data_IF_790773431462
#
_entry.id   IF_790773431462
#
_cell.length_a   1.000
_cell.length_b   1.000
_cell.length_c   1.000
_cell.angle_alpha   90.00
_cell.angle_beta   90.00
_cell.angle_gamma   90.00
#
_symmetry.space_group_name_H-M   'P 1'
#
loop_
_entity.id
_entity.type
_entity.pdbx_description
1 polymer ?
#
# COMPACT_ATOMS: atom_id res chain seq x y z
N UNK A 1 -72.67 6.40 -44.47
CA UNK A 1 -72.26 6.48 -44.35
C UNK A 1 -71.49 7.51 -43.59
N UNK A 2 -69.67 6.84 -42.68
CA UNK A 2 -69.01 7.65 -42.12
C UNK A 2 -69.46 7.86 -40.55
N UNK A 3 -68.70 8.04 -39.48
CA UNK A 3 -67.88 7.51 -39.05
C UNK A 3 -67.56 7.25 -37.20
N UNK A 4 -67.24 6.45 -36.57
CA UNK A 4 -67.34 6.52 -35.28
C UNK A 4 -65.85 6.74 -35.17
N UNK A 5 -65.15 7.96 -34.01
CA UNK A 5 -64.28 8.48 -33.40
C UNK A 5 -63.58 7.57 -31.93
N UNK A 6 -62.68 7.22 -31.65
CA UNK A 6 -62.44 5.84 -30.51
C UNK A 6 -61.00 6.36 -30.01
N UNK A 7 -61.34 7.20 -29.02
CA UNK A 7 -60.16 8.03 -28.04
C UNK A 7 -59.72 6.63 -27.36
N UNK A 8 -58.34 6.36 -27.59
CA UNK A 8 -57.55 5.66 -27.07
C UNK A 8 -56.95 6.65 -25.50
N UNK A 9 -57.01 5.67 -24.60
CA UNK A 9 -56.18 6.59 -23.68
C UNK A 9 -54.50 5.40 -23.15
N UNK A 10 -53.58 6.24 -23.57
CA UNK A 10 -52.09 5.74 -22.63
C UNK A 10 -51.91 5.95 -21.73
N UNK A 11 -51.66 5.01 -20.76
CA UNK A 11 -51.10 4.37 -19.23
C UNK A 11 -49.27 5.05 -20.06
N UNK A 12 -48.69 5.79 -18.98
CA UNK A 12 -47.44 5.90 -18.83
C UNK A 12 -46.64 5.61 -17.41
N UNK A 13 -46.15 4.37 -18.16
CA UNK A 13 -44.80 3.92 -17.21
C UNK A 13 -43.87 4.45 -16.54
N UNK A 14 -43.94 5.45 -15.88
CA UNK A 14 -42.90 6.24 -15.05
C UNK A 14 -41.49 5.29 -14.69
N UNK A 15 -40.54 5.00 -15.24
CA UNK A 15 -39.34 4.60 -14.70
C UNK A 15 -38.49 5.65 -13.72
N UNK A 16 -38.64 5.21 -12.77
CA UNK A 16 -37.73 5.74 -11.23
C UNK A 16 -36.40 5.07 -11.37
N UNK A 17 -34.94 5.95 -11.82
CA UNK A 17 -33.81 5.63 -11.65
C UNK A 17 -33.12 5.71 -10.44
N UNK A 18 -33.36 4.54 -10.12
CA UNK A 18 -32.34 4.48 -8.49
C UNK A 18 -31.21 4.40 -9.25
N UNK A 19 -30.44 5.76 -8.41
CA UNK A 19 -28.71 5.75 -8.95
C UNK A 19 -28.25 5.12 -7.48
N UNK A 20 -27.69 3.97 -7.96
CA UNK A 20 -26.43 2.97 -7.02
C UNK A 20 -25.64 4.20 -6.70
N UNK A 21 -24.97 4.98 -5.33
CA UNK A 21 -23.94 5.27 -5.22
C UNK A 21 -22.61 4.62 -5.50
N UNK A 22 -21.79 4.48 -6.15
CA UNK A 22 -20.37 3.97 -5.90
C UNK A 22 -19.99 3.84 -4.25
N UNK A 23 -19.48 2.81 -3.98
CA UNK A 23 -18.22 3.05 -2.72
C UNK A 23 -17.24 4.23 -2.86
N UNK A 24 -17.58 5.42 -1.27
CA UNK A 24 -15.95 6.29 -1.59
C UNK A 24 -15.22 5.20 -1.71
N UNK A 25 -14.10 5.93 -2.45
CA UNK A 25 -12.52 5.12 -2.25
C UNK A 25 -12.00 5.24 -0.96
N UNK A 26 -11.70 3.83 -0.14
CA UNK A 26 -10.96 4.02 0.96
C UNK A 26 -10.09 5.63 1.32
N UNK A 27 -10.13 6.29 2.56
CA UNK A 27 -9.20 7.62 2.63
C UNK A 27 -8.04 6.63 2.76
N UNK A 28 -7.18 7.02 2.28
CA UNK A 28 -5.19 6.95 2.38
C UNK A 28 -4.87 7.73 4.15
N UNK A 29 -4.20 7.17 4.62
CA UNK A 29 -3.56 7.65 5.97
C UNK A 29 -2.23 7.50 5.85
N UNK A 30 -1.37 8.56 6.82
CA UNK A 30 -0.03 9.27 6.56
C UNK A 30 0.85 7.91 6.94
N UNK A 31 1.71 7.48 6.31
CA UNK A 31 2.79 6.43 6.86
C UNK A 31 4.14 7.23 6.61
N UNK A 32 4.90 6.89 8.36
CA UNK A 32 5.75 7.58 8.96
C UNK A 32 6.68 6.52 9.76
N UNK A 33 7.90 5.62 9.20
CA UNK A 33 8.74 4.61 9.61
C UNK A 33 9.80 5.05 9.40
N UNK A 34 10.75 5.16 10.84
CA UNK A 34 12.48 4.93 10.89
C UNK A 34 12.43 3.51 10.67
N UNK A 35 13.83 3.22 10.20
CA UNK A 35 14.50 2.05 10.20
C UNK A 35 16.14 2.36 10.75
N UNK A 36 16.72 1.69 11.00
CA UNK A 36 18.01 1.06 11.33
C UNK A 36 18.42 -0.52 9.97
N UNK A 37 19.53 0.07 9.14
CA UNK A 37 19.64 -1.21 8.45
C UNK A 37 21.16 -1.37 8.36
N UNK A 38 21.87 -1.69 9.83
CA UNK A 38 23.25 -2.15 9.68
C UNK A 38 23.50 -3.56 9.45
N UNK A 39 21.99 -4.40 9.29
CA UNK A 39 21.94 -5.35 8.85
C UNK A 39 22.10 -5.72 7.18
N UNK A 40 21.95 -5.11 6.70
CA UNK A 40 21.12 -4.79 5.15
C UNK A 40 22.76 -5.16 4.15
N UNK A 41 22.93 -6.37 4.21
CA UNK A 41 24.27 -6.60 3.53
C UNK A 41 24.05 -6.93 1.60
N UNK A 42 22.84 -6.72 0.68
CA UNK A 42 22.21 -6.84 0.06
C UNK A 42 22.07 -8.90 -0.20
N UNK A 43 22.91 -9.65 0.55
CA UNK A 43 22.67 -10.64 0.60
C UNK A 43 20.84 -11.66 1.38
N UNK A 44 20.21 -12.65 0.45
CA UNK A 44 19.20 -13.02 1.53
C UNK A 44 20.26 -14.15 3.19
N UNK A 45 19.48 -13.98 4.06
CA UNK A 45 19.17 -12.30 4.44
C UNK A 45 19.67 -11.40 4.73
N UNK A 46 18.85 -9.95 4.28
CA UNK A 46 18.95 -9.01 4.54
C UNK A 46 18.15 -8.26 5.21
N UNK A 47 18.12 -6.95 6.43
CA UNK A 47 17.03 -6.61 6.92
C UNK A 47 17.46 -5.23 7.42
N UNK A 48 16.40 -4.53 7.35
CA UNK A 48 16.18 -3.66 8.29
C UNK A 48 15.07 -3.93 9.65
N UNK A 49 15.80 -2.53 10.56
CA UNK A 49 14.79 -3.05 12.23
C UNK A 49 14.00 -1.65 12.10
N UNK A 50 13.03 -1.83 12.16
CA UNK A 50 12.25 -0.45 12.42
C UNK A 50 12.29 0.49 14.04
N UNK A 51 12.90 1.41 14.04
CA UNK A 51 13.13 1.72 15.18
C UNK A 51 11.79 2.56 15.62
N UNK A 52 11.21 3.38 14.74
CA UNK A 52 10.27 4.53 14.66
C UNK A 52 8.70 3.48 13.71
N UNK A 53 7.61 3.88 14.42
CA UNK A 53 6.63 3.75 13.63
C UNK A 53 5.22 4.47 13.89
N UNK A 54 4.55 5.18 12.67
CA UNK A 54 3.41 5.90 13.44
C UNK A 54 2.06 4.86 13.25
N UNK A 55 2.02 3.33 12.70
CA UNK A 55 1.04 3.00 12.07
C UNK A 55 1.32 1.82 13.38
N UNK A 56 0.63 1.19 14.13
CA UNK A 56 0.63 0.42 15.66
C UNK A 56 0.25 -1.44 15.04
N UNK A 57 -0.06 -1.10 14.02
CA UNK A 57 0.00 -2.49 12.94
C UNK A 57 0.93 -3.29 12.49
N UNK A 58 2.31 -1.77 12.46
CA UNK A 58 3.33 -2.18 12.11
C UNK A 58 4.88 -1.59 13.43
N UNK A 59 4.69 -3.00 14.45
CA UNK A 59 5.16 -1.93 15.40
C UNK A 59 6.66 -1.92 15.67
N UNK A 60 7.41 -1.40 16.36
CA UNK A 60 8.64 -0.75 16.80
C UNK A 60 9.58 -2.58 16.84
N UNK A 61 10.64 -2.76 16.42
CA UNK A 61 11.42 -3.72 16.23
C UNK A 61 10.74 -4.80 15.08
N UNK A 62 9.90 -4.43 14.23
CA UNK A 62 9.61 -5.24 12.94
C UNK A 62 10.73 -5.08 12.10
N UNK A 63 10.65 -6.18 11.31
CA UNK A 63 11.65 -6.51 10.37
C UNK A 63 11.18 -6.08 9.38
N UNK A 64 12.20 -5.56 8.26
CA UNK A 64 11.86 -5.52 6.87
C UNK A 64 13.24 -6.67 6.08
N UNK A 65 12.31 -7.11 5.80
CA UNK A 65 13.18 -8.40 4.93
C UNK A 65 13.42 -8.09 3.24
N UNK A 66 14.82 -8.45 3.34
CA UNK A 66 14.82 -8.26 1.61
C UNK A 66 15.56 -9.50 1.07
N UNK A 67 14.81 -9.41 0.16
CA UNK A 67 14.67 -11.15 -0.15
C UNK A 67 15.81 -10.96 -1.82
N UNK A 68 16.18 -9.97 -2.34
CA UNK A 68 16.97 -9.55 -3.25
C UNK A 68 16.45 -10.64 -4.90
N UNK A 69 17.25 -10.77 -6.15
CA UNK A 69 18.48 -9.96 -6.13
C UNK A 69 18.16 -8.52 -5.86
N UNK A 70 19.11 -7.70 -5.65
CA UNK A 70 19.16 -6.27 -6.17
C UNK A 70 19.21 -6.32 -7.21
N UNK A 71 18.24 -5.66 -8.38
CA UNK A 71 18.67 -5.37 -9.85
C UNK A 71 19.84 -4.56 -9.73
N UNK A 72 21.07 -4.81 -9.62
CA UNK A 72 22.35 -4.29 -9.95
C UNK A 72 22.15 -3.44 -11.50
N UNK A 73 21.47 -2.44 -10.76
CA UNK A 73 21.85 -1.36 -12.42
C UNK A 73 22.62 -0.40 -11.31
N UNK A 74 23.80 0.40 -12.65
CA UNK A 74 24.48 1.66 -12.15
C UNK A 74 23.93 2.32 -11.80
N UNK A 75 22.76 2.84 -11.79
CA UNK A 75 21.96 3.90 -10.92
C UNK A 75 21.17 3.49 -10.02
N UNK A 76 20.30 2.42 -9.96
CA UNK A 76 19.65 1.62 -8.46
C UNK A 76 20.14 0.39 -8.36
N UNK A 77 19.50 0.69 -6.77
CA UNK A 77 18.98 -1.27 -6.29
C UNK A 77 17.58 -1.09 -6.24
N UNK A 78 17.29 -2.71 -6.37
CA UNK A 78 15.58 -3.14 -6.25
C UNK A 78 15.70 -3.63 -5.70
N UNK A 79 14.85 -4.35 -4.79
CA UNK A 79 14.11 -5.70 -3.79
C UNK A 79 12.79 -5.40 -3.77
N UNK A 80 12.60 -7.08 -3.88
CA UNK A 80 11.37 -7.78 -3.02
C UNK A 80 11.54 -7.65 -1.53
N UNK A 81 10.82 -7.11 -0.81
CA UNK A 81 10.79 -6.38 0.66
C UNK A 81 9.36 -7.22 1.19
N UNK A 82 9.33 -7.28 2.49
CA UNK A 82 8.31 -7.89 3.49
C UNK A 82 8.44 -7.23 4.58
N UNK A 83 7.71 -6.74 4.86
CA UNK A 83 7.41 -6.27 6.31
C UNK A 83 6.97 -7.59 6.85
N UNK A 84 8.07 -7.95 8.02
CA UNK A 84 7.70 -9.25 8.88
C UNK A 84 7.30 -9.11 9.99
N UNK A 85 5.94 -8.77 10.62
CA UNK A 85 5.39 -8.12 12.07
C UNK A 85 5.26 -9.33 12.98
N UNK A 86 5.35 -10.51 12.04
CA UNK A 86 5.23 -11.53 13.19
C UNK A 86 3.82 -12.16 12.92
N UNK A 87 3.78 -13.69 13.66
CA UNK A 87 2.62 -14.69 13.82
C UNK A 87 2.21 -14.94 12.57
N UNK A 88 2.95 -14.78 11.37
CA UNK A 88 1.97 -14.99 10.04
C UNK A 88 1.77 -13.62 9.25
N UNK A 89 1.71 -12.29 10.27
CA UNK A 89 1.43 -11.10 10.06
C UNK A 89 2.58 -10.29 8.87
N UNK A 90 2.02 -10.27 7.90
CA UNK A 90 3.19 -9.58 6.74
C UNK A 90 2.54 -8.83 5.86
N UNK A 91 3.65 -8.01 5.27
CA UNK A 91 3.00 -7.15 4.11
C UNK A 91 3.62 -7.09 2.91
N UNK A 92 3.86 -7.72 1.62
CA UNK A 92 5.03 -7.81 0.40
C UNK A 92 4.88 -6.64 -0.14
N UNK A 93 6.22 -6.53 -0.76
CA UNK A 93 6.62 -4.88 -1.51
C UNK A 93 7.70 -4.87 -2.64
N UNK A 94 7.65 -3.76 -2.65
CA UNK A 94 8.77 -3.92 -3.79
C UNK A 94 9.89 -2.74 -3.48
N UNK A 95 10.72 -2.59 -3.28
CA UNK A 95 11.38 -1.06 -3.04
C UNK A 95 12.77 -0.89 -4.68
N UNK A 96 12.53 0.40 -4.79
CA UNK A 96 14.20 0.97 -5.79
C UNK A 96 14.86 2.11 -4.91
N UNK A 97 15.67 1.74 -4.83
CA UNK A 97 16.91 2.94 -4.35
C UNK A 97 17.38 3.62 -5.17
N UNK A 98 17.75 4.73 -5.31
CA UNK A 98 18.56 5.39 -6.57
C UNK A 98 20.25 5.60 -5.89
N UNK A 99 20.94 4.71 -5.59
CA UNK A 99 22.43 4.55 -4.91
C UNK A 99 23.14 5.66 -5.27
N UNK A 100 22.96 6.31 -6.49
CA UNK A 100 24.03 7.18 -7.25
C UNK A 100 23.32 8.81 -6.76
N UNK A 101 21.92 8.71 -6.26
CA UNK A 101 21.93 10.38 -5.47
C UNK A 101 22.78 10.50 -4.09
N UNK A 102 22.83 11.95 -3.67
CA UNK A 102 23.73 11.66 -2.39
C UNK A 102 22.84 13.16 -1.69
N UNK A 103 22.18 12.47 -0.40
CA UNK A 103 21.95 11.11 -0.01
C UNK A 103 21.17 10.44 -0.60
N UNK A 104 21.33 9.22 -0.49
CA UNK A 104 20.06 8.09 -1.05
C UNK A 104 18.35 8.25 -1.13
N UNK A 105 18.24 8.03 -2.24
CA UNK A 105 16.61 7.93 -2.70
C UNK A 105 15.85 6.78 -2.72
N UNK A 106 14.85 7.02 -2.52
CA UNK A 106 14.02 5.62 -3.29
C UNK A 106 12.75 5.81 -2.93
N UNK A 107 11.69 4.69 -3.44
CA UNK A 107 10.34 4.32 -3.34
C UNK A 107 9.89 2.86 -3.05
N UNK A 108 9.05 2.70 -1.90
CA UNK A 108 8.60 1.56 -1.83
C UNK A 108 6.93 1.40 -1.98
N UNK A 109 6.80 0.19 -2.79
CA UNK A 109 5.16 0.22 -2.83
C UNK A 109 5.19 -1.21 -2.14
N UNK A 110 3.95 -1.26 -1.07
CA UNK A 110 3.15 -2.91 -0.58
C UNK A 110 2.37 -2.61 -1.27
N UNK A 111 1.70 -3.78 -1.78
CA UNK A 111 0.71 -4.25 -2.23
C UNK A 111 -0.14 -5.51 -1.81
N UNK A 112 0.10 -6.35 -0.85
CA UNK A 112 -0.35 -7.74 -0.56
C UNK A 112 0.04 -7.47 1.20
N UNK A 113 -1.09 -7.45 1.87
CA UNK A 113 -0.83 -7.55 3.56
C UNK A 113 -1.95 -9.05 3.88
N UNK A 114 -1.22 -9.79 4.78
CA UNK A 114 -2.02 -10.43 6.04
C UNK A 114 -2.33 -10.31 7.25
N UNK A 115 -2.80 -10.93 7.57
CA UNK A 115 -3.35 -10.91 9.02
C UNK A 115 -3.56 -9.48 9.52
N UNK A 116 -3.15 -8.72 11.19
CA UNK A 116 -3.56 -7.32 10.92
C UNK A 116 -3.16 -6.64 9.89
N UNK A 117 -2.39 -6.83 9.03
CA UNK A 117 -2.31 -6.32 7.59
C UNK A 117 -2.98 -6.17 6.28
N UNK A 118 -4.06 -7.04 6.35
CA UNK A 118 -4.47 -7.82 5.57
C UNK A 118 -5.72 -6.02 4.60
N UNK A 119 -5.52 -6.25 3.68
CA UNK A 119 -5.91 -5.03 2.78
C UNK A 119 -4.88 -4.18 2.73
N UNK A 120 -3.45 -4.34 3.66
CA UNK A 120 -2.59 -3.06 3.30
C UNK A 120 -2.01 -2.74 2.21
N UNK A 121 -1.83 -1.81 1.73
CA UNK A 121 -1.46 -1.25 0.41
C UNK A 121 -0.50 0.00 1.42
N UNK A 122 0.45 0.78 0.39
CA UNK A 122 1.32 1.65 0.85
C UNK A 122 2.75 1.95 -0.36
N UNK A 123 2.43 3.59 -0.72
CA UNK A 123 3.63 4.21 -1.41
C UNK A 123 4.26 4.92 -0.13
N UNK A 124 5.73 4.36 -0.14
CA UNK A 124 6.36 5.79 0.61
C UNK A 124 7.79 6.39 -0.12
N UNK A 125 7.86 7.16 0.07
CA UNK A 125 9.18 7.93 -0.34
C UNK A 125 10.69 6.98 0.58
N UNK A 126 11.98 6.58 -0.07
CA UNK A 126 12.75 6.92 0.60
C UNK A 126 13.83 7.69 0.93
N UNK A 127 14.04 8.04 1.99
CA UNK A 127 15.30 8.75 2.00
C UNK A 127 16.34 8.23 3.45
N UNK A 128 17.48 9.00 3.81
CA UNK A 128 18.51 8.41 4.54
C UNK A 128 18.85 9.71 5.17
N UNK A 129 19.16 9.92 6.81
CA UNK A 129 19.32 10.87 6.98
C UNK A 129 21.20 10.93 7.56
N UNK A 130 21.88 11.77 8.09
CA UNK A 130 23.18 12.55 8.31
C UNK A 130 23.77 10.73 9.50
N UNK A 131 22.66 10.50 10.43
CA UNK A 131 23.15 9.36 11.06
C UNK A 131 22.67 7.79 10.58
N UNK A 132 22.32 7.60 9.38
CA UNK A 132 22.37 6.19 8.38
C UNK A 132 20.94 5.87 9.00
N UNK A 133 20.31 6.71 9.62
CA UNK A 133 18.87 6.24 9.52
C UNK A 133 17.83 6.51 8.33
N UNK A 134 17.30 5.51 7.78
CA UNK A 134 16.42 5.41 6.52
C UNK A 134 14.96 5.66 7.46
N UNK A 135 14.55 6.83 6.11
CA UNK A 135 12.96 6.96 6.42
C UNK A 135 12.22 6.40 5.30
N UNK A 136 11.26 6.32 5.67
CA UNK A 136 9.60 6.07 4.98
C UNK A 136 8.60 6.94 5.07
N UNK A 137 8.64 7.61 4.22
CA UNK A 137 7.29 8.92 4.24
C UNK A 137 6.60 8.67 3.07
N UNK A 138 5.19 8.90 3.28
CA UNK A 138 4.04 8.70 2.42
C UNK A 138 2.82 8.39 2.71
N UNK A 139 1.86 7.26 2.17
CA UNK A 139 0.93 7.08 2.61
C UNK A 139 0.30 5.89 2.37
N UNK A 140 -0.68 5.30 3.13
CA UNK A 140 -1.07 3.95 3.49
C UNK A 140 -3.00 3.76 3.36
N UNK A 141 -2.65 2.59 3.06
CA UNK A 141 -4.44 1.86 3.07
C UNK A 141 -4.18 0.76 4.27
N UNK A 142 -5.46 0.75 5.10
CA UNK A 142 -6.02 -0.86 5.46
C UNK A 142 -6.98 -1.12 4.82
N UNK A 143 -7.06 -2.59 5.08
CA UNK A 143 -8.44 -3.10 4.52
C UNK A 143 -9.18 -2.94 5.75
N UNK A 144 -10.45 -2.35 5.49
CA UNK A 144 -11.52 -2.42 6.37
C UNK A 144 -11.64 -4.04 6.61
N UNK A 145 -11.67 -4.38 8.14
CA UNK A 145 -12.19 -5.83 8.33
C UNK A 145 -12.96 -5.94 7.89
N UNK A 146 -13.24 -7.11 6.74
CA UNK A 146 -14.37 -7.70 6.31
C UNK A 146 -14.95 -8.16 7.43
N UNK A 147 -16.18 -7.42 8.12
CA UNK A 147 -16.76 -8.54 9.44
C UNK A 147 -17.84 -9.44 8.62
N UNK A 148 -17.19 -10.42 8.46
CA UNK A 148 -17.67 -11.67 8.20
C UNK A 148 -18.93 -11.37 8.89
N UNK A 149 -19.85 -11.43 8.48
CA UNK A 149 -21.32 -11.35 8.77
C UNK A 149 -22.14 -12.76 8.83
#
# INVERSE_FOLDING_TARGET
MSRLLTMSAGAILALTSVASAAPAAPATQPLKISKECSQFSGDTPSFCTITESNLEAIPVGTKILYYGPVIANPLFSSSAAVIAVGNGDSAVGYCVVYDTAKPPLGTCAFHAGSGTLAGFQAIVKVTVDDKQIWHWDGDYLLGATQAAK
#
